data_IF_904160510918
#
_entry.id   IF_904160510918
#
_cell.length_a   1.000
_cell.length_b   1.000
_cell.length_c   1.000
_cell.angle_alpha   90.00
_cell.angle_beta   90.00
_cell.angle_gamma   90.00
#
_symmetry.space_group_name_H-M   'P 1'
#
loop_
_entity.id
_entity.type
_entity.pdbx_description
1 polymer ?
#
# COMPACT_ATOMS: atom_id res chain seq x y z
N UNK A 1 -28.23 -0.26 -27.02
CA UNK A 1 -27.83 0.77 -25.86
C UNK A 1 -27.62 -0.05 -25.01
N UNK A 2 -25.69 -0.18 -24.59
CA UNK A 2 -25.38 -0.72 -23.40
C UNK A 2 -24.93 0.00 -22.49
N UNK A 3 -25.70 0.22 -21.08
CA UNK A 3 -25.37 1.10 -19.91
C UNK A 3 -24.02 1.12 -19.50
N UNK A 4 -23.75 2.19 -19.25
CA UNK A 4 -22.07 2.45 -18.77
C UNK A 4 -21.93 1.95 -17.39
N UNK A 5 -22.01 0.87 -17.12
CA UNK A 5 -22.25 0.23 -15.77
C UNK A 5 -20.66 -0.19 -14.93
N UNK A 6 -19.67 0.74 -15.62
CA UNK A 6 -18.19 -0.21 -15.17
C UNK A 6 -17.07 1.35 -14.71
N UNK A 7 -17.26 2.82 -15.14
CA UNK A 7 -16.45 3.35 -14.52
C UNK A 7 -17.27 4.12 -12.98
N UNK A 8 -18.28 3.64 -12.54
CA UNK A 8 -18.71 4.43 -11.32
C UNK A 8 -18.45 3.65 -9.77
N UNK A 9 -17.90 2.68 -9.87
CA UNK A 9 -17.68 1.98 -8.48
C UNK A 9 -15.69 2.01 -8.22
N UNK A 10 -14.85 2.52 -9.14
CA UNK A 10 -13.69 2.80 -8.82
C UNK A 10 -13.58 3.96 -8.21
N UNK A 11 -13.96 5.14 -8.42
CA UNK A 11 -14.12 6.23 -7.85
C UNK A 11 -14.63 6.48 -6.86
N UNK A 12 -15.81 5.69 -6.46
CA UNK A 12 -16.63 5.22 -5.03
C UNK A 12 -15.80 4.75 -3.44
N UNK A 13 -14.60 4.33 -3.94
CA UNK A 13 -14.22 3.71 -2.77
C UNK A 13 -14.37 4.39 -1.52
N UNK A 14 -14.71 3.47 -0.37
CA UNK A 14 -15.08 4.32 0.86
C UNK A 14 -13.88 5.24 1.49
N UNK A 15 -13.79 6.33 1.57
CA UNK A 15 -12.58 7.10 2.22
C UNK A 15 -12.17 6.45 3.62
N UNK A 16 -12.62 5.32 4.01
CA UNK A 16 -12.16 4.88 4.68
C UNK A 16 -10.93 2.95 4.28
N UNK A 17 -10.98 3.15 3.01
CA UNK A 17 -10.38 1.82 2.54
C UNK A 17 -9.28 2.04 2.35
N UNK A 18 -8.58 0.49 2.54
CA UNK A 18 -7.11 0.43 2.37
C UNK A 18 -6.41 1.21 1.27
N UNK A 19 -7.41 1.11 -0.18
CA UNK A 19 -7.01 1.83 -1.25
C UNK A 19 -6.77 3.67 -1.46
N UNK A 20 -8.10 4.05 -0.57
CA UNK A 20 -7.93 5.19 -0.43
C UNK A 20 -6.52 5.67 0.81
N UNK A 21 -6.13 4.93 1.41
CA UNK A 21 -4.58 5.19 2.40
C UNK A 21 -3.96 5.04 1.42
N UNK A 22 -3.47 4.03 0.82
CA UNK A 22 -2.22 4.11 0.01
C UNK A 22 -2.22 4.94 -0.99
N UNK A 23 -3.41 4.91 -1.51
CA UNK A 23 -3.28 7.06 -2.57
C UNK A 23 -2.86 7.80 -1.54
N UNK A 24 -3.12 8.32 -0.73
CA UNK A 24 -3.19 9.03 0.27
C UNK A 24 -1.81 9.06 0.81
N UNK A 25 -0.61 7.86 0.79
CA UNK A 25 0.63 7.79 0.81
C UNK A 25 1.28 8.26 -0.02
N UNK A 26 0.97 7.57 -1.34
CA UNK A 26 1.59 8.08 -2.27
C UNK A 26 1.45 9.58 -2.90
N UNK A 27 0.33 10.11 -2.74
CA UNK A 27 0.15 11.50 -3.06
C UNK A 27 1.24 11.97 -2.13
N UNK A 28 1.85 11.44 -1.29
CA UNK A 28 2.70 12.21 -0.33
C UNK A 28 3.94 11.90 -0.84
N UNK A 29 4.14 11.00 -1.47
CA UNK A 29 5.42 10.84 -1.90
C UNK A 29 5.84 11.33 -3.49
N UNK A 30 4.50 11.82 -4.43
CA UNK A 30 4.52 12.69 -5.49
C UNK A 30 4.80 14.18 -4.90
N UNK A 31 4.25 14.67 -4.17
CA UNK A 31 4.83 15.97 -3.56
C UNK A 31 6.16 15.97 -3.20
N UNK A 32 7.02 14.99 -2.69
CA UNK A 32 8.39 14.93 -2.51
C UNK A 32 9.52 14.41 -3.57
N UNK A 33 8.96 13.86 -4.23
CA UNK A 33 10.01 13.47 -5.66
C UNK A 33 10.61 14.57 -6.58
N UNK A 34 9.44 15.67 -6.81
CA UNK A 34 10.29 16.66 -7.01
C UNK A 34 11.46 17.77 -6.80
N UNK A 35 11.60 17.43 -5.24
CA UNK A 35 12.31 18.50 -4.23
C UNK A 35 13.76 17.25 -4.55
N UNK A 36 13.68 15.88 -4.59
CA UNK A 36 14.96 15.20 -4.34
C UNK A 36 15.73 15.56 -5.62
N UNK A 37 17.34 15.61 -5.36
CA UNK A 37 18.12 15.29 -6.14
C UNK A 37 18.02 15.21 -7.54
N UNK A 38 18.39 14.91 -8.81
CA UNK A 38 18.14 14.45 -10.01
C UNK A 38 18.38 13.10 -10.10
N UNK A 39 19.71 12.60 -9.67
CA UNK A 39 20.30 11.74 -9.39
C UNK A 39 19.87 10.57 -8.76
N UNK A 40 19.66 10.55 -7.60
CA UNK A 40 18.38 10.13 -6.76
C UNK A 40 17.24 9.70 -7.25
N UNK A 41 16.71 10.52 -7.59
CA UNK A 41 15.00 10.87 -8.04
C UNK A 41 15.27 9.50 -9.57
N UNK A 42 16.24 9.21 -9.78
CA UNK A 42 16.29 8.13 -11.26
C UNK A 42 16.95 6.56 -10.85
N UNK A 43 17.22 7.22 -9.17
CA UNK A 43 17.97 5.67 -8.82
C UNK A 43 16.27 5.06 -7.33
N UNK A 44 16.80 5.38 -6.17
CA UNK A 44 15.71 5.29 -5.19
C UNK A 44 14.64 5.58 -5.25
N UNK A 45 14.46 7.26 -5.77
CA UNK A 45 13.24 7.83 -6.62
C UNK A 45 12.15 6.93 -7.04
N UNK A 46 13.02 6.51 -8.45
CA UNK A 46 12.16 5.64 -9.41
C UNK A 46 11.25 4.37 -8.39
N UNK A 47 12.63 3.85 -7.78
CA UNK A 47 12.18 2.25 -7.03
C UNK A 47 11.08 2.70 -5.77
N UNK A 48 11.17 3.58 -5.08
CA UNK A 48 10.23 3.95 -4.72
C UNK A 48 8.70 3.90 -4.76
N UNK A 49 8.44 4.68 -6.16
CA UNK A 49 7.61 5.00 -6.98
C UNK A 49 6.79 3.29 -7.06
N UNK A 50 8.16 2.65 -8.09
CA UNK A 50 7.71 1.33 -8.25
C UNK A 50 7.30 0.83 -7.29
N UNK A 51 7.41 0.77 -6.24
CA UNK A 51 6.59 -0.13 -5.05
C UNK A 51 5.53 0.37 -4.29
N UNK A 52 5.62 2.03 -4.85
CA UNK A 52 3.76 2.44 -4.48
C UNK A 52 2.79 1.96 -5.57
N UNK A 53 3.53 1.62 -6.46
CA UNK A 53 2.46 1.31 -8.12
C UNK A 53 2.28 -0.49 -7.29
N UNK A 54 3.27 -1.02 -7.35
CA UNK A 54 3.04 -2.32 -6.99
C UNK A 54 1.93 -2.51 -5.98
N UNK A 55 2.05 -1.67 -4.46
CA UNK A 55 1.29 -2.06 -3.73
C UNK A 55 -0.06 -1.53 -3.85
N UNK A 56 -0.46 -0.82 -4.85
CA UNK A 56 -1.44 -0.04 -5.33
C UNK A 56 -2.44 -1.64 -5.96
N UNK A 57 -2.12 -1.93 -6.99
CA UNK A 57 -2.05 -2.72 -7.90
C UNK A 57 -2.21 -4.30 -7.43
N UNK A 58 -1.45 -4.81 -6.30
CA UNK A 58 -1.76 -6.19 -5.60
C UNK A 58 -2.79 -6.06 -4.43
N UNK A 59 -3.03 -4.53 -4.20
CA UNK A 59 -4.13 -4.42 -3.19
C UNK A 59 -5.65 -4.31 -3.79
N UNK A 60 -5.18 -3.46 -4.97
CA UNK A 60 -6.78 -3.61 -5.75
C UNK A 60 -7.34 -5.72 -5.99
N UNK A 61 -5.94 -6.15 -6.17
CA UNK A 61 -6.28 -7.66 -6.61
C UNK A 61 -6.76 -8.00 -5.36
N UNK A 62 -5.88 -8.26 -4.03
CA UNK A 62 -6.51 -8.35 -2.87
C UNK A 62 -7.89 -8.19 -2.52
N UNK A 63 -8.42 -6.76 -2.57
CA UNK A 63 -9.07 -6.21 -2.26
C UNK A 63 -10.68 -7.20 -2.47
N UNK A 64 -10.73 -7.28 -3.82
CA UNK A 64 -11.66 -8.14 -4.97
C UNK A 64 -11.99 -9.58 -4.69
N UNK A 65 -10.29 -10.06 -4.19
CA UNK A 65 -10.16 -11.24 -4.15
C UNK A 65 -11.10 -12.07 -3.60
N UNK A 66 -11.38 -13.32 -3.83
CA UNK A 66 -11.99 -14.32 -2.83
C UNK A 66 -11.09 -15.00 -1.79
N UNK A 67 -11.85 -15.50 -0.60
CA UNK A 67 -10.87 -15.56 0.62
C UNK A 67 -9.99 -16.27 0.32
N UNK A 68 -10.18 -17.68 -0.43
CA UNK A 68 -9.09 -18.73 -0.13
C UNK A 68 -7.91 -18.17 -1.16
N UNK A 69 -8.01 -16.95 -1.92
CA UNK A 69 -6.66 -16.54 -3.14
C UNK A 69 -6.14 -15.25 -1.92
N UNK A 70 -6.91 -14.78 -1.14
CA UNK A 70 -6.72 -13.53 -0.18
C UNK A 70 -5.50 -13.34 0.22
N UNK A 71 -5.86 -14.20 1.33
CA UNK A 71 -4.23 -14.20 2.19
C UNK A 71 -2.67 -14.29 1.63
N UNK A 72 -2.61 -15.30 0.77
CA UNK A 72 -1.35 -14.74 -0.43
C UNK A 72 -1.21 -13.32 -0.57
N UNK A 73 -2.72 -13.18 -1.36
CA UNK A 73 -1.83 -11.31 -1.73
C UNK A 73 -1.27 -10.70 -0.72
N UNK A 74 -2.29 -10.53 0.39
CA UNK A 74 -2.15 -9.86 1.70
C UNK A 74 -0.65 -10.05 2.09
N UNK A 75 -0.17 -11.37 2.10
CA UNK A 75 1.19 -10.90 2.26
C UNK A 75 1.96 -10.77 1.15
N UNK A 76 1.63 -10.83 0.41
CA UNK A 76 2.48 -9.77 -0.88
C UNK A 76 2.22 -8.38 -0.59
N UNK A 77 1.37 -7.87 -0.44
CA UNK A 77 0.72 -6.61 0.39
C UNK A 77 1.95 -6.18 1.17
N UNK A 78 2.35 -7.18 2.20
CA UNK A 78 2.62 -6.54 3.27
C UNK A 78 3.91 -6.61 3.15
N UNK A 79 5.11 -7.32 2.35
CA UNK A 79 6.01 -7.61 2.46
C UNK A 79 6.63 -6.70 0.98
N UNK A 80 5.73 -6.08 0.23
CA UNK A 80 5.82 -4.79 -0.86
C UNK A 80 6.06 -3.33 0.18
N UNK A 81 5.17 -3.46 1.21
CA UNK A 81 4.63 -2.48 2.37
C UNK A 81 6.25 -2.19 3.14
N UNK A 82 6.92 -3.38 3.79
CA UNK A 82 7.97 -3.34 4.11
C UNK A 82 9.49 -3.20 3.73
N UNK A 83 9.32 -3.64 2.28
CA UNK A 83 10.46 -3.15 1.40
C UNK A 83 10.14 -1.43 1.24
N UNK A 84 8.84 -1.26 1.06
CA UNK A 84 9.04 0.09 0.63
C UNK A 84 9.49 0.80 1.83
N UNK A 85 8.61 0.84 3.50
CA UNK A 85 9.37 1.36 4.09
C UNK A 85 10.76 1.18 4.51
N UNK A 86 11.23 0.24 4.29
CA UNK A 86 12.88 0.29 4.46
C UNK A 86 13.79 1.41 3.01
N UNK A 87 13.14 1.31 1.78
CA UNK A 87 13.40 2.00 1.01
C UNK A 87 13.52 3.80 1.35
N UNK A 88 12.43 3.97 1.77
CA UNK A 88 12.26 5.11 2.55
C UNK A 88 12.84 6.02 3.81
N UNK A 89 12.72 4.74 4.34
CA UNK A 89 13.76 4.30 5.35
C UNK A 89 15.59 5.11 5.05
N UNK A 90 16.14 4.75 3.94
CA UNK A 90 17.42 4.63 3.52
C UNK A 90 17.41 5.84 2.64
N UNK A 91 16.24 6.83 2.36
CA UNK A 91 16.30 7.61 1.42
C UNK A 91 16.30 9.18 2.47
N UNK A 92 15.64 8.24 3.81
CA UNK A 92 16.11 10.22 4.79
C UNK A 92 17.41 9.42 5.39
N UNK A 93 17.95 8.51 5.90
CA UNK A 93 19.18 8.23 5.98
C UNK A 93 20.31 9.02 5.13
N UNK A 94 19.87 9.29 4.10
CA UNK A 94 20.89 9.50 3.08
C UNK A 94 20.82 11.13 2.56
N UNK A 95 19.74 11.50 3.12
CA UNK A 95 19.19 13.14 3.41
C UNK A 95 18.73 13.72 2.12
N UNK A 96 17.74 12.88 1.89
CA UNK A 96 17.22 13.13 0.16
C UNK A 96 15.82 13.61 0.49
N UNK A 97 15.22 13.31 1.73
CA UNK A 97 14.27 13.88 2.52
C UNK A 97 14.15 14.19 3.38
N UNK A 98 13.38 15.19 4.38
CA UNK A 98 13.62 15.83 5.37
C UNK A 98 12.68 14.97 6.54
N UNK A 99 13.14 15.43 8.08
CA UNK A 99 12.90 14.74 8.97
C UNK A 99 11.05 14.83 8.44
N UNK A 100 10.27 15.86 8.71
CA UNK A 100 8.89 16.47 8.43
C UNK A 100 8.48 15.25 7.46
N UNK A 101 8.64 15.47 6.14
CA UNK A 101 8.64 14.21 5.28
C UNK A 101 8.60 12.91 5.45
N UNK A 102 9.71 12.46 5.95
CA UNK A 102 9.89 11.56 6.49
C UNK A 102 9.05 10.56 7.71
N UNK A 103 8.51 11.82 8.29
CA UNK A 103 7.71 11.34 9.44
C UNK A 103 6.20 11.22 8.87
N UNK A 104 5.66 12.17 8.13
CA UNK A 104 4.49 12.53 7.23
C UNK A 104 4.14 11.08 6.52
N UNK A 105 4.96 10.47 5.61
CA UNK A 105 5.39 9.42 4.89
C UNK A 105 5.16 8.07 5.42
N UNK A 106 5.90 7.65 6.81
CA UNK A 106 5.80 6.73 7.71
C UNK A 106 4.98 6.80 8.41
N UNK A 107 4.12 7.31 9.23
CA UNK A 107 3.05 7.54 9.44
C UNK A 107 1.66 7.12 8.92
N UNK A 108 1.75 7.75 7.54
CA UNK A 108 0.96 6.89 6.64
C UNK A 108 0.96 5.58 6.15
N UNK A 109 1.98 5.23 6.31
CA UNK A 109 2.70 3.47 5.64
C UNK A 109 2.30 2.56 6.95
N UNK A 110 2.24 3.45 8.07
CA UNK A 110 2.41 2.23 8.99
C UNK A 110 0.52 1.93 10.00
N UNK A 111 -0.21 2.98 9.22
CA UNK A 111 -1.56 3.22 9.10
C UNK A 111 -1.79 1.71 7.98
N UNK A 112 -1.41 2.21 7.20
CA UNK A 112 -1.86 0.93 5.91
C UNK A 112 -1.31 -0.36 6.64
N UNK A 113 -0.29 -0.39 7.26
CA UNK A 113 0.38 -1.65 7.60
C UNK A 113 -0.51 -2.32 8.89
N UNK A 114 -1.17 -1.34 10.01
CA UNK A 114 -2.22 -2.24 11.01
C UNK A 114 -3.48 -2.65 10.06
N UNK A 115 -3.45 -2.10 8.72
CA UNK A 115 -4.86 -2.92 8.35
C UNK A 115 -4.80 -3.78 7.42
N UNK A 116 -3.53 -3.87 6.68
CA UNK A 116 -3.37 -5.12 6.51
C UNK A 116 -3.27 -5.94 7.09
N UNK A 117 -2.40 -6.06 8.57
CA UNK A 117 -2.18 -6.87 10.07
C UNK A 117 -3.73 -7.13 9.98
N UNK A 118 -4.55 -6.49 10.13
CA UNK A 118 -6.04 -6.73 10.64
C UNK A 118 -6.97 -7.80 9.92
N UNK A 119 -6.49 -7.57 8.34
CA UNK A 119 -7.11 -8.32 7.75
C UNK A 119 -6.39 -9.69 7.62
N UNK A 120 -4.97 -9.91 7.76
CA UNK A 120 -4.40 -10.95 7.86
C UNK A 120 -4.97 -11.95 9.20
N UNK A 121 -5.16 -10.80 10.15
CA UNK A 121 -5.66 -11.76 11.41
C UNK A 121 -6.93 -12.38 11.64
N UNK A 122 -7.72 -11.70 10.54
CA UNK A 122 -9.26 -12.10 10.17
C UNK A 122 -9.39 -13.14 9.54
N UNK A 123 -8.66 -13.25 8.87
CA UNK A 123 -8.30 -14.93 8.27
C UNK A 123 -7.78 -16.04 8.59
N UNK A 124 -6.99 -15.98 9.17
CA UNK A 124 -6.61 -16.88 9.83
C UNK A 124 -7.11 -17.21 11.03
N UNK A 125 -7.84 -16.28 11.87
CA UNK A 125 -9.19 -16.40 12.67
C UNK A 125 -10.17 -17.31 12.14
N UNK A 126 -10.86 -16.92 10.83
CA UNK A 126 -11.64 -18.03 10.08
C UNK A 126 -11.25 -19.41 9.94
N UNK A 127 -10.02 -19.54 9.32
CA UNK A 127 -9.64 -21.05 9.27
C UNK A 127 -9.57 -21.52 10.31
N UNK A 128 -9.05 -21.47 11.76
CA UNK A 128 -9.13 -21.66 12.78
C UNK A 128 -10.52 -22.33 13.01
N UNK A 129 -11.82 -21.07 13.32
CA UNK A 129 -12.72 -21.55 13.15
C UNK A 129 -13.45 -22.54 12.54
N UNK A 130 -13.26 -22.74 10.91
CA UNK A 130 -13.59 -23.96 10.22
C UNK A 130 -13.00 -25.18 10.65
N UNK A 131 -11.30 -25.02 11.23
CA UNK A 131 -11.06 -26.17 11.79
C UNK A 131 -12.04 -26.92 12.88
N UNK A 132 -12.10 -26.35 13.74
CA UNK A 132 -12.82 -26.73 14.78
C UNK A 132 -14.26 -27.50 14.82
N UNK A 133 -14.78 -27.05 13.49
CA UNK A 133 -16.43 -27.75 13.01
C UNK A 133 -16.00 -28.77 12.13
N UNK A 134 -15.05 -28.93 11.81
CA UNK A 134 -14.76 -30.48 11.35
C UNK A 134 -14.65 -31.94 12.32
#
# INVERSE_FOLDING_TARGET
MAKPFTLSLSLSLDKSSILQRIKEGYLIWINIVPHIKKTARFTIGARIENKFLDLLEISYIAYFSKKETKMDKISKCILILDTLKFLIHVAWEAKFISNKQYEEIVFKLDEIGKMFGGWKNSLKNFEKKNRNFR
#
